data_IF_383263995433
#
_entry.id   IF_383263995433
#
_cell.length_a   1.000
_cell.length_b   1.000
_cell.length_c   1.000
_cell.angle_alpha   90.00
_cell.angle_beta   90.00
_cell.angle_gamma   90.00
#
_symmetry.space_group_name_H-M   'P 1'
#
loop_
_entity.id
_entity.type
_entity.pdbx_description
1 polymer ?
#
# COMPACT_ATOMS: atom_id res chain seq x y z
N UNK A 1 4.02 42.60 -38.99
CA UNK A 1 3.79 41.54 -39.13
C UNK A 1 4.67 40.16 -39.04
N UNK A 2 5.74 40.41 -39.17
CA UNK A 2 6.88 39.26 -38.40
C UNK A 2 7.13 39.84 -37.17
N UNK A 3 6.93 40.66 -36.13
CA UNK A 3 6.75 41.07 -34.70
C UNK A 3 5.40 40.12 -34.35
N UNK A 4 4.06 40.18 -34.88
CA UNK A 4 2.95 39.13 -34.59
C UNK A 4 3.32 38.14 -34.59
N UNK A 5 3.75 37.69 -35.64
CA UNK A 5 4.25 36.25 -36.06
C UNK A 5 5.23 35.67 -34.74
N UNK A 6 5.97 36.58 -34.44
CA UNK A 6 6.99 35.67 -33.54
C UNK A 6 6.26 35.76 -31.85
N UNK A 7 5.77 36.80 -31.98
CA UNK A 7 4.95 36.67 -30.62
C UNK A 7 3.59 35.45 -30.45
N UNK A 8 3.10 35.22 -31.93
CA UNK A 8 2.62 34.08 -31.42
C UNK A 8 2.79 32.98 -31.21
N UNK A 9 4.16 32.60 -32.07
CA UNK A 9 5.04 31.70 -32.48
C UNK A 9 5.51 31.40 -30.69
N UNK A 10 6.17 32.25 -29.79
CA UNK A 10 6.70 32.32 -28.50
C UNK A 10 5.10 31.56 -27.33
N UNK A 11 4.22 32.45 -27.62
CA UNK A 11 3.26 31.54 -26.75
C UNK A 11 2.63 30.26 -27.11
N UNK A 12 2.48 29.79 -28.30
CA UNK A 12 2.74 28.42 -28.17
C UNK A 12 3.40 27.37 -28.44
N UNK A 13 4.54 28.10 -27.69
CA UNK A 13 5.43 27.01 -27.53
C UNK A 13 5.72 27.10 -26.03
N UNK A 14 5.41 28.04 -25.09
CA UNK A 14 4.63 28.13 -23.88
C UNK A 14 3.84 27.07 -23.34
N UNK A 15 3.08 26.26 -24.18
CA UNK A 15 2.38 25.04 -23.78
C UNK A 15 2.80 24.12 -24.44
N UNK A 16 3.94 23.92 -24.71
CA UNK A 16 4.60 22.66 -24.47
C UNK A 16 5.22 22.51 -22.92
N UNK A 17 4.52 22.61 -22.09
CA UNK A 17 4.80 21.67 -21.10
C UNK A 17 4.70 20.09 -21.44
N UNK A 18 6.12 19.62 -21.11
CA UNK A 18 5.99 18.17 -20.91
C UNK A 18 5.53 18.18 -19.58
N UNK A 19 4.27 17.33 -19.32
CA UNK A 19 3.61 16.75 -18.21
C UNK A 19 5.04 15.94 -17.67
N UNK A 20 5.17 16.19 -16.61
CA UNK A 20 6.78 15.06 -15.95
C UNK A 20 5.96 14.00 -16.07
N UNK A 21 6.25 12.96 -17.33
CA UNK A 21 5.70 11.57 -17.25
C UNK A 21 5.77 11.12 -15.57
N UNK A 22 5.85 11.62 -14.66
CA UNK A 22 6.04 11.28 -13.81
C UNK A 22 6.54 9.81 -13.31
N UNK A 23 7.89 9.40 -13.31
CA UNK A 23 8.39 7.86 -13.43
C UNK A 23 7.36 7.63 -12.39
N UNK A 24 6.47 6.05 -12.84
CA UNK A 24 6.25 5.26 -11.73
C UNK A 24 5.97 5.14 -10.41
N UNK A 25 5.67 5.38 -9.70
CA UNK A 25 6.34 5.97 -7.96
C UNK A 25 7.25 4.43 -8.15
N UNK A 26 8.54 4.94 -7.60
CA UNK A 26 9.50 4.25 -7.58
C UNK A 26 9.38 3.65 -5.97
N UNK A 27 8.76 4.17 -5.09
CA UNK A 27 8.41 3.71 -3.66
C UNK A 27 7.29 2.47 -3.99
N UNK A 28 7.62 1.44 -3.09
CA UNK A 28 6.44 0.96 -2.70
C UNK A 28 5.63 1.44 -1.43
N UNK A 29 4.57 0.73 -2.44
CA UNK A 29 3.07 1.08 -0.77
C UNK A 29 3.41 0.21 0.22
N UNK A 30 2.77 0.80 1.34
CA UNK A 30 3.06 0.25 2.62
C UNK A 30 1.59 0.60 2.99
N UNK A 31 0.84 -0.44 3.76
CA UNK A 31 -0.14 -0.76 4.29
C UNK A 31 0.33 -0.91 6.17
N UNK A 32 0.10 -0.73 6.75
CA UNK A 32 0.12 -0.27 8.53
C UNK A 32 -0.25 -1.07 9.19
N UNK A 33 -0.56 -1.65 10.13
CA UNK A 33 -1.26 -2.05 11.48
C UNK A 33 -0.83 -2.22 12.82
N UNK A 34 -0.82 -1.03 13.31
CA UNK A 34 -1.01 -1.44 14.85
C UNK A 34 -1.47 -2.26 15.34
N UNK A 35 -1.26 -3.24 15.75
CA UNK A 35 -2.18 -4.31 16.66
C UNK A 35 -1.79 -4.66 18.02
N UNK A 36 -2.90 -5.45 18.44
CA UNK A 36 -2.92 -6.30 19.86
C UNK A 36 -4.12 -7.38 19.81
N UNK A 37 -3.11 -8.68 20.35
CA UNK A 37 -4.13 -9.85 20.14
C UNK A 37 -5.18 -9.69 21.42
N UNK A 38 -6.55 -10.22 20.58
CA UNK A 38 -7.43 -10.66 21.10
C UNK A 38 -7.17 -11.62 22.83
N UNK A 39 -7.79 -11.30 23.74
CA UNK A 39 -7.74 -12.56 25.11
C UNK A 39 -8.07 -13.86 24.64
N UNK A 40 -6.91 -14.45 24.93
CA UNK A 40 -6.38 -15.90 24.89
C UNK A 40 -6.26 -16.54 23.43
N UNK A 41 -5.45 -15.40 22.49
CA UNK A 41 -4.66 -15.26 21.33
C UNK A 41 -3.48 -15.00 21.14
N UNK A 42 -2.82 -15.36 20.65
CA UNK A 42 -1.38 -15.16 20.41
C UNK A 42 -0.44 -15.63 19.24
N UNK A 43 0.73 -15.36 18.86
CA UNK A 43 1.67 -15.17 17.75
C UNK A 43 1.29 -16.64 16.71
N UNK A 44 1.37 -17.79 17.25
CA UNK A 44 0.78 -18.65 16.31
C UNK A 44 -0.51 -18.51 15.95
N UNK A 45 -1.74 -18.40 16.72
CA UNK A 45 -2.95 -18.09 16.17
C UNK A 45 -2.94 -17.28 14.81
N UNK A 46 -1.61 -15.99 15.09
CA UNK A 46 -1.48 -15.42 14.07
C UNK A 46 -0.40 -15.50 12.98
N UNK A 47 -0.21 -16.84 13.29
CA UNK A 47 0.53 -17.73 12.26
C UNK A 47 -0.17 -18.19 10.94
N UNK A 48 -0.78 -19.14 11.61
CA UNK A 48 -2.29 -19.45 11.10
C UNK A 48 -2.83 -19.06 10.37
N UNK A 49 -3.12 -17.95 11.38
CA UNK A 49 -4.20 -17.01 9.83
C UNK A 49 -3.61 -16.16 8.86
N UNK A 50 -2.05 -15.85 8.84
CA UNK A 50 -1.47 -15.69 7.83
C UNK A 50 -0.88 -16.46 6.52
N UNK A 51 -1.00 -17.71 7.03
CA UNK A 51 -1.21 -18.66 6.34
C UNK A 51 -1.98 -18.98 5.20
N UNK A 52 -3.14 -18.67 5.82
CA UNK A 52 -4.66 -18.64 5.16
C UNK A 52 -4.36 -17.41 4.45
N UNK A 53 -4.25 -16.02 5.00
CA UNK A 53 -4.21 -15.09 3.98
C UNK A 53 -3.12 -14.94 2.97
N UNK A 54 -2.25 -15.76 2.99
CA UNK A 54 -0.93 -15.82 1.84
C UNK A 54 -1.88 -16.62 0.97
N UNK A 55 -2.52 -18.04 1.19
CA UNK A 55 -2.92 -19.10 0.23
C UNK A 55 -4.43 -17.94 -0.38
N UNK A 56 -5.28 -17.10 0.02
CA UNK A 56 -6.03 -16.46 -0.14
C UNK A 56 -5.68 -15.56 -1.29
N UNK A 57 -4.71 -14.76 -0.61
CA UNK A 57 -3.63 -13.80 -1.73
C UNK A 57 -3.58 -14.18 -3.31
N UNK A 58 -2.82 -15.60 -2.91
CA UNK A 58 -2.13 -16.25 -4.41
C UNK A 58 -3.31 -16.51 -5.13
N UNK A 59 -4.20 -17.52 -4.85
CA UNK A 59 -5.43 -17.58 -5.63
C UNK A 59 -6.41 -16.42 -6.41
N UNK A 60 -6.00 -15.10 -5.38
CA UNK A 60 -6.62 -14.03 -6.17
C UNK A 60 -5.20 -13.53 -6.87
N UNK A 61 -4.46 -13.47 -7.23
CA UNK A 61 -3.45 -12.87 -7.76
C UNK A 61 -3.10 -11.74 -7.42
N UNK A 62 -3.10 -11.65 -6.29
CA UNK A 62 -2.68 -10.11 -5.43
C UNK A 62 -0.99 -10.47 -5.24
N UNK A 63 -0.55 -9.20 -5.49
CA UNK A 63 1.12 -9.21 -5.04
C UNK A 63 1.36 -8.15 -4.21
N UNK A 64 2.44 -8.78 -2.97
CA UNK A 64 2.89 -8.13 -2.00
C UNK A 64 3.65 -9.20 -1.08
N UNK A 65 4.22 -8.67 -0.18
CA UNK A 65 5.02 -9.05 1.30
C UNK A 65 4.23 -8.82 2.35
N UNK A 66 4.22 -9.87 3.14
CA UNK A 66 3.27 -9.43 4.98
C UNK A 66 4.77 -9.60 5.92
N UNK A 67 5.15 -8.19 6.81
CA UNK A 67 5.85 -8.57 7.39
C UNK A 67 5.05 -8.59 9.21
N UNK A 68 5.37 -9.53 10.08
CA UNK A 68 4.82 -9.21 11.34
C UNK A 68 6.40 -8.85 12.27
N UNK A 69 6.14 -7.43 12.83
CA UNK A 69 7.19 -6.78 13.90
C UNK A 69 7.18 -7.21 14.79
N UNK A 70 7.46 -7.43 15.98
CA UNK A 70 7.70 -7.46 17.19
C UNK A 70 8.38 -6.41 17.95
N UNK A 71 8.03 -5.94 18.71
CA UNK A 71 8.84 -4.82 19.55
C UNK A 71 9.72 -5.60 20.38
N UNK A 72 11.26 -5.02 20.03
CA UNK A 72 12.21 -5.50 20.79
C UNK A 72 13.31 -4.95 21.63
N UNK A 73 13.04 -3.72 21.23
CA UNK A 73 13.71 -2.81 21.85
C UNK A 73 13.18 -1.69 22.56
N UNK A 74 11.82 -1.19 22.57
CA UNK A 74 11.08 -0.56 22.46
C UNK A 74 10.21 -0.53 23.48
N UNK A 75 10.07 -0.21 24.86
CA UNK A 75 9.55 -0.24 26.24
C UNK A 75 8.06 0.43 25.27
N UNK A 76 7.28 -0.50 25.09
CA UNK A 76 6.09 0.01 24.34
C UNK A 76 4.41 0.13 25.44
N UNK A 77 5.42 0.20 26.66
CA UNK A 77 4.60 -0.12 28.06
C UNK A 77 3.24 0.68 27.85
N UNK A 78 3.14 1.62 27.84
CA UNK A 78 1.31 2.55 27.51
C UNK A 78 1.09 2.18 26.05
N UNK A 79 1.24 1.85 25.39
CA UNK A 79 0.64 1.55 23.79
C UNK A 79 -0.49 0.35 23.77
N UNK A 80 -0.23 -0.38 24.60
CA UNK A 80 -0.76 -1.86 24.23
C UNK A 80 -0.79 -2.38 23.09
N UNK A 81 0.83 -2.01 22.32
CA UNK A 81 0.64 -2.63 20.85
C UNK A 81 1.49 -4.02 21.15
N UNK A 82 0.73 -5.24 20.46
CA UNK A 82 1.78 -6.46 20.52
C UNK A 82 2.43 -6.60 19.28
N UNK A 83 2.37 -6.06 18.48
CA UNK A 83 3.02 -5.81 17.21
C UNK A 83 2.81 -4.88 16.08
N UNK A 84 3.09 -4.97 14.82
CA UNK A 84 3.01 -4.31 13.72
C UNK A 84 2.65 -5.59 12.73
N UNK A 85 1.64 -5.57 11.54
CA UNK A 85 1.18 -5.55 10.49
C UNK A 85 1.58 -5.00 9.47
N UNK A 86 2.45 -5.51 8.70
CA UNK A 86 3.16 -4.70 7.45
C UNK A 86 3.04 -5.22 6.24
N UNK A 87 2.20 -4.94 5.39
CA UNK A 87 2.33 -5.21 4.10
C UNK A 87 3.11 -4.14 3.31
N UNK A 88 3.94 -4.72 2.02
CA UNK A 88 4.25 -4.37 1.07
C UNK A 88 3.95 -4.50 -0.34
N UNK A 89 3.53 -3.61 -1.21
CA UNK A 89 3.09 -3.75 -2.49
C UNK A 89 3.83 -2.96 -3.32
N UNK A 90 3.79 -3.09 -4.60
CA UNK A 90 5.18 -2.44 -5.77
C UNK A 90 4.87 -1.64 -5.72
N UNK A 91 3.15 -0.94 -5.78
CA UNK A 91 2.52 0.74 -6.03
C UNK A 91 1.69 0.45 -5.39
N UNK A 92 1.05 1.72 -5.52
CA UNK A 92 -0.46 2.12 -4.99
C UNK A 92 -1.17 1.05 -5.54
N UNK A 93 -1.06 1.04 -7.00
CA UNK A 93 -2.44 0.62 -7.84
C UNK A 93 -2.60 -1.13 -7.50
N UNK A 94 -0.89 -1.82 -6.81
CA UNK A 94 -1.43 -2.91 -6.33
C UNK A 94 -2.16 -2.97 -5.07
N UNK A 95 -1.44 -2.19 -4.18
CA UNK A 95 -2.20 -1.75 -2.93
C UNK A 95 -3.80 -1.48 -2.91
N UNK A 96 -4.05 -0.78 -4.07
CA UNK A 96 -5.65 -0.49 -4.52
C UNK A 96 -6.35 -1.61 -4.65
N UNK A 97 -5.71 -2.45 -5.55
CA UNK A 97 -5.99 -4.19 -5.73
C UNK A 97 -6.93 -5.17 -4.98
N UNK A 98 -5.59 -4.56 -4.07
CA UNK A 98 -5.55 -6.06 -2.76
C UNK A 98 -6.65 -5.24 -1.96
N UNK A 99 -6.78 -4.18 -1.44
CA UNK A 99 -7.67 -3.92 -0.74
C UNK A 99 -9.49 -3.35 -1.26
N UNK A 100 -9.10 -3.51 -2.57
CA UNK A 100 -10.73 -4.40 -3.39
C UNK A 100 -10.70 -5.70 -3.21
N UNK A 101 -10.06 -6.33 -3.68
CA UNK A 101 -10.40 -7.83 -3.23
C UNK A 101 -10.61 -7.98 -2.08
N UNK A 102 -10.12 -7.64 -0.99
CA UNK A 102 -10.45 -7.45 0.36
C UNK A 102 -11.59 -7.47 0.92
N UNK A 103 -12.07 -5.69 0.13
CA UNK A 103 -13.11 -5.45 0.83
C UNK A 103 -14.63 -6.28 0.02
N UNK A 104 -14.31 -6.90 -0.69
CA UNK A 104 -15.12 -7.92 -1.62
C UNK A 104 -15.41 -8.97 -0.81
N UNK A 105 -14.22 -9.33 -0.18
CA UNK A 105 -14.15 -10.38 1.05
C UNK A 105 -15.24 -10.49 1.77
N UNK A 106 -14.88 -9.57 2.41
CA UNK A 106 -15.11 -9.57 4.17
C UNK A 106 -16.69 -8.93 3.93
N UNK A 107 -17.09 -7.98 2.71
CA UNK A 107 -18.68 -7.79 2.45
C UNK A 107 -19.45 -9.20 1.87
N UNK A 108 -19.14 -10.01 1.61
CA UNK A 108 -19.76 -11.46 1.43
C UNK A 108 -19.49 -11.94 2.48
N UNK A 109 -19.07 -11.80 3.65
CA UNK A 109 -19.14 -12.49 4.68
C UNK A 109 -19.78 -11.96 5.78
N UNK A 110 -20.73 -11.31 5.65
CA UNK A 110 -22.12 -10.65 6.26
C UNK A 110 -23.42 -11.23 5.70
#
# INVERSE_FOLDING_TARGET
MNELVLAVFTILLAHLNFADNHAASQYAALDIYACSFCKGKHIDDLRALSGELDKWAKENSLTGSSYVMTPHIADLGDSGLDLVFLDRYQNHEDLGLAHSAWSKKVGNTR
#
